data_IF_326882244604
#
_entry.id   IF_326882244604
#
_cell.length_a   1.000
_cell.length_b   1.000
_cell.length_c   1.000
_cell.angle_alpha   90.00
_cell.angle_beta   90.00
_cell.angle_gamma   90.00
#
_symmetry.space_group_name_H-M   'P 1'
#
loop_
_entity.id
_entity.type
_entity.pdbx_description
1 polymer ?
#
# COMPACT_ATOMS: atom_id res chain seq x y z
N UNK A 1 24.95 6.18 4.39
CA UNK A 1 25.03 6.23 4.45
C UNK A 1 24.80 7.37 4.84
N UNK A 2 24.79 8.66 4.96
CA UNK A 2 24.46 9.38 4.69
C UNK A 2 23.33 9.87 3.44
N UNK A 3 22.95 9.09 2.93
CA UNK A 3 22.38 9.17 1.93
C UNK A 3 20.84 9.20 2.37
N UNK A 4 20.74 8.59 3.56
CA UNK A 4 19.41 8.99 3.68
C UNK A 4 18.95 10.25 4.81
N UNK A 5 20.05 11.18 4.72
CA UNK A 5 20.00 12.06 5.72
C UNK A 5 18.67 12.87 4.95
N UNK A 6 18.95 13.14 3.95
CA UNK A 6 18.04 14.02 2.85
C UNK A 6 16.86 13.55 2.17
N UNK A 7 16.68 12.51 2.67
CA UNK A 7 15.59 12.10 2.40
C UNK A 7 14.16 11.41 3.89
N UNK A 8 13.23 11.31 3.77
CA UNK A 8 12.69 10.77 4.87
C UNK A 8 12.38 9.28 4.54
N UNK A 9 12.63 8.77 5.86
CA UNK A 9 12.78 7.27 5.55
C UNK A 9 11.29 6.88 5.31
N UNK A 10 11.01 5.55 4.61
CA UNK A 10 9.35 4.65 4.28
C UNK A 10 8.59 4.85 5.51
N UNK A 11 7.61 5.56 5.89
CA UNK A 11 7.06 4.46 6.76
C UNK A 11 5.64 3.90 5.91
N UNK A 12 5.84 2.58 6.97
CA UNK A 12 4.56 2.01 6.51
C UNK A 12 3.07 2.70 6.71
N UNK A 13 3.28 3.65 7.55
CA UNK A 13 1.84 4.08 7.63
C UNK A 13 1.47 5.08 7.09
N UNK A 14 2.20 5.53 5.98
CA UNK A 14 2.16 6.87 5.57
C UNK A 14 3.06 6.56 4.28
N UNK A 15 3.09 6.18 3.01
CA UNK A 15 3.43 5.17 2.26
C UNK A 15 3.10 6.28 0.46
N UNK A 16 3.29 6.87 -0.21
CA UNK A 16 3.05 7.51 -0.81
C UNK A 16 2.99 5.97 -2.05
N UNK A 17 1.32 6.31 -3.08
CA UNK A 17 1.18 5.34 -3.95
C UNK A 17 2.29 4.60 -4.68
N UNK A 18 3.04 5.00 -5.16
CA UNK A 18 3.99 4.12 -5.32
C UNK A 18 5.03 3.78 -4.99
N UNK A 19 5.37 4.31 -3.83
CA UNK A 19 5.98 3.84 -3.20
C UNK A 19 5.67 2.39 -2.34
N UNK A 20 4.68 2.35 -2.34
CA UNK A 20 3.71 0.92 -1.48
C UNK A 20 3.95 -0.08 -2.35
N UNK A 21 3.20 0.59 -4.18
CA UNK A 21 3.27 -0.24 -5.17
C UNK A 21 4.08 -1.23 -5.42
N UNK A 22 6.02 -0.74 -5.17
CA UNK A 22 6.91 -0.69 -5.52
C UNK A 22 7.07 -1.82 -4.38
N UNK A 23 6.72 -1.48 -2.88
CA UNK A 23 7.11 -2.46 -1.77
C UNK A 23 6.39 -3.08 -1.74
N UNK A 24 5.26 -3.31 -2.18
CA UNK A 24 4.21 -4.88 -2.44
C UNK A 24 4.56 -5.43 -3.72
N UNK A 25 5.23 -5.22 -4.91
CA UNK A 25 5.77 -5.85 -5.71
C UNK A 25 6.66 -6.12 -5.59
N UNK A 26 7.34 -6.16 -4.57
CA UNK A 26 8.81 -6.66 -3.84
C UNK A 26 8.60 -8.03 -3.34
N UNK A 27 7.59 -7.74 -2.22
CA UNK A 27 6.79 -8.51 -1.35
C UNK A 27 6.11 -9.90 -1.49
N UNK A 28 5.40 -9.04 -2.75
CA UNK A 28 4.66 -10.23 -3.27
C UNK A 28 4.42 -10.84 -4.51
N UNK A 29 5.89 -11.15 -4.84
CA UNK A 29 6.15 -11.10 -6.02
C UNK A 29 5.35 -11.10 -7.87
N UNK A 30 4.57 -10.65 -7.27
CA UNK A 30 4.10 -9.70 -8.57
C UNK A 30 3.95 -8.76 -8.66
N UNK A 31 3.80 -7.98 -10.07
CA UNK A 31 3.92 -6.79 -10.21
C UNK A 31 2.82 -6.25 -9.55
N UNK A 32 3.03 -4.89 -9.10
CA UNK A 32 1.55 -4.02 -8.53
C UNK A 32 1.90 -2.84 -9.06
N UNK A 33 1.00 -1.86 -9.84
CA UNK A 33 1.12 -0.85 -10.41
C UNK A 33 0.15 0.08 -9.36
N UNK A 34 0.66 1.32 -9.68
CA UNK A 34 -0.25 2.68 -9.14
C UNK A 34 -2.00 2.41 -8.96
N UNK A 35 -2.26 1.79 -10.25
CA UNK A 35 -3.68 1.88 -11.12
C UNK A 35 -4.35 1.03 -9.94
N UNK A 36 -3.36 -0.19 -9.64
CA UNK A 36 -4.26 -1.42 -8.96
C UNK A 36 -4.27 -0.57 -7.33
N UNK A 37 -3.97 -0.14 -6.94
CA UNK A 37 -4.20 0.42 -5.03
C UNK A 37 -4.86 1.76 -5.41
N UNK A 38 -4.91 2.19 -7.17
CA UNK A 38 -6.75 3.37 -6.81
C UNK A 38 -7.95 2.97 -7.25
N UNK A 39 -7.73 1.40 -8.00
CA UNK A 39 -8.93 0.64 -7.81
C UNK A 39 -9.16 0.13 -6.34
N UNK A 40 -8.28 -0.43 -5.85
CA UNK A 40 -8.77 -0.77 -4.80
C UNK A 40 -9.48 0.09 -3.64
N UNK A 41 -8.64 1.36 -3.91
CA UNK A 41 -9.24 2.74 -2.65
C UNK A 41 -10.55 2.83 -3.21
N UNK A 42 -11.08 2.75 -4.55
CA UNK A 42 -12.34 3.23 -5.23
C UNK A 42 -13.02 1.75 -4.60
N UNK A 43 -12.81 0.77 -4.62
CA UNK A 43 -13.26 -0.21 -4.04
C UNK A 43 -13.60 -0.25 -2.33
N UNK A 44 -13.41 0.73 -1.87
CA UNK A 44 -13.20 0.62 -0.30
C UNK A 44 -11.54 0.26 -0.04
N UNK A 45 -10.84 -0.05 -0.20
CA UNK A 45 -9.63 0.02 0.78
C UNK A 45 -9.50 1.41 1.46
N UNK A 46 -8.92 1.13 2.87
CA UNK A 46 -8.32 2.66 3.45
C UNK A 46 -7.39 3.30 2.74
N UNK A 47 -6.94 4.52 3.15
CA UNK A 47 -6.19 5.32 2.81
C UNK A 47 -6.05 6.42 3.61
N UNK A 48 -5.04 7.18 4.19
CA UNK A 48 -5.09 8.87 4.86
C UNK A 48 -5.99 9.62 4.34
N UNK A 49 -6.09 10.54 4.67
CA UNK A 49 -6.52 11.76 4.71
C UNK A 49 -5.91 12.89 3.32
N UNK A 50 -4.42 12.13 3.69
CA UNK A 50 -3.30 13.21 2.92
C UNK A 50 -3.13 12.07 1.41
N UNK A 51 -3.59 11.16 1.11
CA UNK A 51 -3.90 10.43 -0.03
C UNK A 51 -2.79 9.08 0.02
N UNK A 52 -1.92 9.13 1.51
CA UNK A 52 -1.27 8.36 1.75
C UNK A 52 -1.38 6.90 1.49
N UNK A 53 -1.17 5.42 1.95
CA UNK A 53 -1.27 4.33 2.73
C UNK A 53 -0.65 4.04 3.30
N UNK A 54 -1.46 3.34 4.65
CA UNK A 54 -1.17 2.95 5.76
C UNK A 54 -1.47 1.51 5.64
N UNK A 55 -0.02 1.03 5.21
CA UNK A 55 -0.04 -1.06 4.62
C UNK A 55 -0.50 -1.88 5.49
N UNK A 56 -0.31 -1.54 6.93
CA UNK A 56 -0.45 -2.15 8.06
C UNK A 56 -2.59 -2.19 7.95
N UNK A 57 -3.41 -1.20 7.59
CA UNK A 57 -4.81 -0.94 7.36
C UNK A 57 -5.14 -1.37 6.05
N UNK A 58 -4.55 -1.62 5.01
CA UNK A 58 -4.51 -2.17 3.56
C UNK A 58 -4.29 -3.47 3.94
N UNK A 59 -3.70 -4.04 4.51
CA UNK A 59 -3.28 -5.57 4.47
C UNK A 59 -4.37 -6.53 4.97
N UNK A 60 -5.12 -4.99 6.18
CA UNK A 60 -6.13 -5.68 7.03
C UNK A 60 -7.28 -5.72 5.86
N UNK A 61 -7.22 -4.99 5.10
CA UNK A 61 -8.85 -4.08 4.16
C UNK A 61 -8.53 -5.54 3.27
N UNK A 62 -7.54 -6.73 2.93
CA UNK A 62 -6.94 -7.65 1.63
C UNK A 62 -7.81 -8.81 2.38
N UNK A 63 -7.33 -8.90 3.66
CA UNK A 63 -7.61 -10.05 4.13
C UNK A 63 -9.15 -10.37 4.30
N UNK A 64 -9.44 -9.22 4.78
CA UNK A 64 -11.19 -9.26 4.55
C UNK A 64 -11.96 -10.03 3.82
N UNK A 65 -11.24 -9.09 2.39
CA UNK A 65 -11.70 -8.81 1.10
C UNK A 65 -11.86 -10.56 0.76
N UNK A 66 -10.30 -10.95 0.72
CA UNK A 66 -10.36 -11.86 0.79
C UNK A 66 -11.15 -13.10 1.37
N UNK A 67 -11.57 -13.45 2.22
CA UNK A 67 -12.24 -14.23 3.21
C UNK A 67 -13.89 -13.77 2.62
N UNK A 68 -14.13 -12.59 2.34
CA UNK A 68 -15.28 -12.54 1.70
C UNK A 68 -16.14 -12.92 0.63
N UNK A 69 -14.32 -13.47 -0.40
CA UNK A 69 -15.12 -14.01 -1.87
C UNK A 69 -14.57 -15.05 -1.34
N UNK A 70 -13.65 -15.41 -0.74
CA UNK A 70 -13.30 -16.62 -0.20
C UNK A 70 -14.02 -18.07 0.22
N UNK A 71 -15.20 -17.32 1.06
CA UNK A 71 -16.13 -18.49 1.23
C UNK A 71 -16.99 -18.86 0.33
#
# INVERSE_FOLDING_TARGET
MADDRGKPPLSPTALALRDAAKLLSRTGGQPIGVEMLEADIAAGAPTNPDGTLNLVHYAAWLVKEMHRRGD
#
